data_IF_050855365189
#
_entry.id   IF_050855365189
#
_cell.length_a   1.000
_cell.length_b   1.000
_cell.length_c   1.000
_cell.angle_alpha   90.00
_cell.angle_beta   90.00
_cell.angle_gamma   90.00
#
_symmetry.space_group_name_H-M   'P 1'
#
loop_
_entity.id
_entity.type
_entity.pdbx_description
1 polymer ?
#
# COMPACT_ATOMS: atom_id res chain seq x y z
N UNK A 1 10.53 19.50 11.50
CA UNK A 1 9.87 19.32 10.54
C UNK A 1 8.59 19.26 10.62
N UNK A 2 7.67 19.48 10.25
CA UNK A 2 5.91 19.40 9.99
C UNK A 2 5.42 18.20 9.26
N UNK A 3 5.42 16.72 9.87
CA UNK A 3 4.62 16.10 8.87
C UNK A 3 3.69 15.95 8.32
N UNK A 4 2.29 16.80 8.89
CA UNK A 4 1.15 16.97 8.41
C UNK A 4 1.19 17.82 6.89
N UNK A 5 2.56 19.04 7.00
CA UNK A 5 2.94 19.86 5.89
C UNK A 5 3.34 18.65 4.52
N UNK A 6 3.76 17.32 4.79
CA UNK A 6 3.55 16.48 4.24
C UNK A 6 2.72 15.78 3.55
N UNK A 7 1.90 15.29 4.61
CA UNK A 7 0.84 13.91 4.75
C UNK A 7 -0.05 14.52 4.03
N UNK A 8 -0.81 15.62 4.31
CA UNK A 8 -1.54 16.73 3.87
C UNK A 8 -1.90 16.08 2.00
N UNK A 9 -0.80 16.97 1.43
CA UNK A 9 -0.80 16.99 0.00
C UNK A 9 -0.90 15.38 -0.81
N UNK A 10 -0.33 14.81 -0.13
CA UNK A 10 -0.35 13.22 -0.33
C UNK A 10 -1.82 12.83 -0.21
N UNK A 11 -2.13 12.56 1.12
CA UNK A 11 -3.90 12.31 0.88
C UNK A 11 -4.74 13.06 0.59
N UNK A 12 -5.09 14.54 -0.38
CA UNK A 12 -5.77 15.21 -1.42
C UNK A 12 -5.04 14.61 -2.69
N UNK A 13 -4.28 14.13 -3.07
CA UNK A 13 -3.64 13.41 -3.90
C UNK A 13 -4.35 12.11 -4.37
N UNK A 14 -4.53 11.48 -3.01
CA UNK A 14 -5.12 9.83 -3.36
C UNK A 14 -6.56 9.77 -3.09
N UNK A 15 -6.98 11.07 -2.64
CA UNK A 15 -8.59 11.30 -2.58
C UNK A 15 -9.20 11.23 -4.01
N UNK A 16 -9.20 11.72 -4.78
CA UNK A 16 -10.06 12.08 -5.95
C UNK A 16 -8.98 11.86 -7.67
N UNK A 17 -9.76 12.11 -8.66
CA UNK A 17 -9.50 12.13 -9.28
C UNK A 17 -8.46 10.89 -10.39
N UNK A 18 -7.53 11.54 -10.95
CA UNK A 18 -6.77 9.80 -11.06
C UNK A 18 -5.07 9.65 -10.25
N UNK A 19 -5.51 10.15 -9.21
CA UNK A 19 -4.44 9.60 -8.10
C UNK A 19 -5.38 8.86 -7.12
N UNK A 20 -6.68 8.91 -6.85
CA UNK A 20 -7.71 7.87 -6.69
C UNK A 20 -7.95 6.65 -7.46
N UNK A 21 -7.99 6.24 -8.33
CA UNK A 21 -8.31 6.17 -9.84
C UNK A 21 -6.27 4.91 -9.51
N UNK A 22 -5.65 5.34 -9.65
CA UNK A 22 -4.31 4.55 -9.42
C UNK A 22 -3.76 3.56 -7.70
N UNK A 23 -4.72 4.74 -7.09
CA UNK A 23 -4.17 4.22 -5.43
C UNK A 23 -5.20 2.48 -5.03
N UNK A 24 -6.47 2.85 -6.08
CA UNK A 24 -7.78 1.84 -5.95
C UNK A 24 -6.93 0.60 -7.04
N UNK A 25 -6.46 1.16 -8.16
CA UNK A 25 -5.57 -0.23 -8.16
C UNK A 25 -4.50 -0.76 -8.20
N UNK A 26 -3.91 0.25 -7.11
CA UNK A 26 -2.38 -0.69 -6.22
C UNK A 26 -3.07 -1.19 -5.05
N UNK A 27 -4.05 -0.64 -5.01
CA UNK A 27 -4.53 -1.37 -3.56
C UNK A 27 -5.46 -3.21 -3.80
N UNK A 28 -6.10 -2.83 -5.29
CA UNK A 28 -6.36 -4.37 -6.06
C UNK A 28 -5.22 -5.30 -6.16
N UNK A 29 -4.55 -4.49 -6.67
CA UNK A 29 -2.88 -5.55 -7.16
C UNK A 29 -2.54 -6.36 -6.11
N UNK A 30 -2.06 -5.41 -4.82
CA UNK A 30 -1.77 -5.97 -3.54
C UNK A 30 -2.74 -6.61 -2.70
N UNK A 31 -3.59 -6.61 -2.84
CA UNK A 31 -5.08 -7.43 -2.67
C UNK A 31 -4.98 -8.95 -3.20
N UNK A 32 -4.92 -8.79 -4.01
CA UNK A 32 -4.72 -10.18 -5.27
C UNK A 32 -3.36 -10.93 -4.81
N UNK A 33 -1.93 -10.26 -4.61
CA UNK A 33 -1.02 -10.86 -4.41
C UNK A 33 -0.79 -11.03 -2.65
N UNK A 34 -1.59 -10.37 -2.17
CA UNK A 34 -1.35 -10.98 -0.44
C UNK A 34 -2.53 -10.44 -0.10
N UNK A 35 -3.28 -11.53 -0.38
CA UNK A 35 -4.93 -12.36 0.13
C UNK A 35 -4.70 -11.85 1.80
N UNK A 36 -5.86 -11.63 2.15
CA UNK A 36 -5.93 -10.96 3.96
C UNK A 36 -6.28 -12.56 4.39
N UNK A 37 -6.29 -13.77 3.92
CA UNK A 37 -6.26 -15.19 3.82
C UNK A 37 -5.08 -16.29 3.55
N UNK A 38 -4.09 -15.56 3.52
CA UNK A 38 -2.68 -15.86 2.88
C UNK A 38 -2.10 -16.23 4.34
N UNK A 39 -0.94 -17.65 4.49
CA UNK A 39 -0.56 -17.90 5.41
C UNK A 39 0.31 -16.31 5.91
N UNK A 40 0.38 -16.94 7.62
CA UNK A 40 1.05 -15.59 8.31
C UNK A 40 2.82 -15.94 7.75
N UNK A 41 3.36 -14.89 8.01
CA UNK A 41 4.86 -14.98 7.71
C UNK A 41 5.77 -16.10 8.27
N UNK A 42 6.52 -16.86 7.89
CA UNK A 42 7.17 -17.52 8.58
C UNK A 42 8.66 -17.23 8.18
N UNK A 43 9.43 -17.72 9.19
CA UNK A 43 10.96 -17.60 8.98
C UNK A 43 11.34 -18.52 7.79
N UNK A 44 12.02 -18.60 7.04
CA UNK A 44 12.96 -18.97 5.93
C UNK A 44 14.39 -19.62 6.02
N UNK A 45 14.86 -20.61 6.46
CA UNK A 45 16.25 -20.78 7.10
C UNK A 45 16.55 -20.68 5.30
N UNK A 46 17.78 -19.79 5.32
CA UNK A 46 18.97 -19.49 4.29
C UNK A 46 20.32 -20.45 4.43
N UNK A 47 20.60 -20.81 3.72
CA UNK A 47 21.33 -21.71 3.44
C UNK A 47 22.90 -21.09 3.87
N UNK A 48 23.65 -21.91 4.61
CA UNK A 48 25.16 -21.29 4.87
C UNK A 48 25.88 -21.60 3.68
#
# INVERSE_FOLDING_TARGET
MDFNAILTPLVAFFSDGIGKIIFDVLQAIYGFLYPSNADAAYPIEIPK
#
